data_IF_223176949638
#
_entry.id   IF_223176949638
#
_cell.length_a   1.000
_cell.length_b   1.000
_cell.length_c   1.000
_cell.angle_alpha   90.00
_cell.angle_beta   90.00
_cell.angle_gamma   90.00
#
_symmetry.space_group_name_H-M   'P 1'
#
loop_
_entity.id
_entity.type
_entity.pdbx_description
1 polymer ?
#
# COMPACT_ATOMS: atom_id res chain seq x y z
N UNK A 1 -15.43 -1.07 -18.22
CA UNK A 1 -15.16 -0.89 -17.20
C UNK A 1 -14.79 -2.53 -16.90
N UNK A 2 -16.43 -3.41 -17.13
CA UNK A 2 -16.73 -4.49 -16.81
C UNK A 2 -16.34 -5.78 -17.75
N UNK A 3 -15.60 -5.40 -18.46
CA UNK A 3 -15.12 -6.04 -19.88
C UNK A 3 -13.48 -6.34 -19.58
N UNK A 4 -12.72 -5.53 -19.09
CA UNK A 4 -11.56 -5.17 -18.61
C UNK A 4 -10.90 -6.02 -17.74
N UNK A 5 -12.07 -5.80 -16.60
CA UNK A 5 -11.96 -6.89 -15.55
C UNK A 5 -12.38 -7.90 -15.56
N UNK A 6 -13.00 -8.82 -16.12
CA UNK A 6 -13.27 -9.87 -16.77
C UNK A 6 -11.92 -10.76 -17.59
N UNK A 7 -11.82 -9.70 -18.27
CA UNK A 7 -10.43 -10.00 -19.20
C UNK A 7 -8.91 -10.24 -18.26
N UNK A 8 -8.68 -9.18 -17.53
CA UNK A 8 -7.93 -9.21 -16.57
C UNK A 8 -7.94 -10.91 -15.80
N UNK A 9 -8.97 -11.11 -14.91
CA UNK A 9 -9.40 -11.58 -13.97
C UNK A 9 -9.37 -13.53 -14.43
N UNK A 10 -9.87 -13.33 -16.33
CA UNK A 10 -9.46 -14.42 -16.76
C UNK A 10 -8.06 -14.63 -16.99
N UNK A 11 -6.99 -14.07 -17.41
CA UNK A 11 -5.60 -14.03 -17.73
C UNK A 11 -4.96 -14.38 -16.29
N UNK A 12 -5.18 -14.05 -15.44
CA UNK A 12 -4.60 -14.65 -13.84
C UNK A 12 -4.54 -16.15 -13.98
N UNK A 13 -6.23 -16.66 -14.39
CA UNK A 13 -6.53 -17.60 -14.02
C UNK A 13 -6.45 -18.77 -14.83
N UNK A 14 -6.27 -18.82 -16.27
CA UNK A 14 -6.03 -18.78 -17.43
C UNK A 14 -4.43 -19.53 -17.64
N UNK A 15 -3.66 -18.44 -16.96
CA UNK A 15 -2.34 -18.27 -16.52
C UNK A 15 -1.99 -19.18 -15.07
N UNK A 16 -1.15 -20.18 -14.76
CA UNK A 16 -0.68 -20.52 -13.38
C UNK A 16 -0.48 -19.17 -12.22
N UNK A 17 -0.35 -18.53 -12.30
CA UNK A 17 0.21 -17.42 -11.50
C UNK A 17 -0.90 -16.72 -9.88
N UNK A 18 -2.65 -16.99 -10.98
CA UNK A 18 -3.72 -16.69 -9.86
C UNK A 18 -3.47 -17.69 -8.82
N UNK A 19 -3.45 -19.24 -9.66
CA UNK A 19 -3.52 -20.40 -8.72
C UNK A 19 -2.30 -20.05 -7.75
N UNK A 20 -1.16 -20.07 -8.26
CA UNK A 20 0.07 -20.16 -7.29
C UNK A 20 0.00 -18.76 -6.48
N UNK A 21 -0.02 -17.70 -6.90
CA UNK A 21 -0.16 -16.71 -5.51
C UNK A 21 -1.47 -16.97 -4.50
N UNK A 22 -2.59 -17.49 -4.73
CA UNK A 22 -3.41 -17.80 -4.22
C UNK A 22 -3.07 -19.05 -3.31
N UNK A 23 -2.31 -19.69 -3.37
CA UNK A 23 -2.01 -21.31 -3.13
C UNK A 23 -0.52 -20.52 -1.60
N UNK A 24 0.32 -19.92 -2.31
CA UNK A 24 1.39 -19.20 -1.35
C UNK A 24 0.35 -18.94 -0.17
N UNK A 25 -0.32 -17.62 -0.27
CA UNK A 25 -0.90 -16.92 1.06
C UNK A 25 -1.72 -18.02 1.48
N UNK A 26 -2.63 -19.01 1.27
CA UNK A 26 -3.37 -19.86 1.93
C UNK A 26 -2.24 -21.26 2.73
N UNK A 27 -1.05 -21.31 1.90
CA UNK A 27 -0.04 -22.09 2.43
C UNK A 27 0.17 -21.38 3.66
N UNK A 28 1.07 -20.34 3.58
CA UNK A 28 1.57 -19.16 4.62
C UNK A 28 0.04 -19.17 5.93
N UNK A 29 -0.90 -18.69 5.70
CA UNK A 29 -2.05 -18.04 6.65
C UNK A 29 -2.67 -20.04 7.27
N UNK A 30 -2.65 -21.26 6.82
CA UNK A 30 -2.90 -22.36 6.92
C UNK A 30 -1.39 -22.94 8.31
N UNK A 31 -0.08 -22.73 8.03
CA UNK A 31 0.74 -22.79 8.38
C UNK A 31 0.71 -21.84 10.11
N UNK A 32 0.20 -21.11 9.58
CA UNK A 32 0.16 -20.43 11.29
C UNK A 32 -1.17 -21.08 11.90
N UNK A 33 -2.56 -20.84 11.50
CA UNK A 33 -2.89 -21.35 11.57
C UNK A 33 -3.06 -22.91 12.38
N UNK A 34 -2.39 -23.46 12.33
CA UNK A 34 -2.48 -25.25 12.56
C UNK A 34 -1.27 -24.99 13.75
N UNK A 35 -0.29 -24.51 13.54
CA UNK A 35 1.03 -24.26 14.66
C UNK A 35 0.52 -23.51 15.66
N UNK A 36 -0.45 -22.37 15.57
CA UNK A 36 -0.62 -21.39 16.59
C UNK A 36 -1.87 -21.48 17.13
N UNK A 37 -2.93 -21.21 16.26
CA UNK A 37 -4.02 -21.76 16.70
C UNK A 37 -4.69 -23.22 17.42
N UNK A 38 -4.80 -23.97 16.75
CA UNK A 38 -4.67 -25.22 16.62
C UNK A 38 -3.84 -25.42 17.13
N UNK A 39 -2.74 -25.56 17.45
CA UNK A 39 -1.69 -26.42 18.28
C UNK A 39 -1.61 -25.99 19.54
N UNK A 40 -1.93 -24.60 19.66
CA UNK A 40 -1.48 -23.99 21.29
C UNK A 40 -2.81 -23.77 21.68
N UNK A 41 -4.39 -23.57 21.24
CA UNK A 41 -5.35 -23.59 21.77
C UNK A 41 -5.75 -22.19 21.26
N UNK A 42 -5.02 -21.22 20.22
CA UNK A 42 -5.14 -20.00 20.78
C UNK A 42 -6.55 -19.33 19.86
N UNK A 43 -7.44 -18.53 20.11
CA UNK A 43 -8.75 -17.96 19.57
C UNK A 43 -8.29 -16.72 18.92
N UNK A 44 -7.26 -16.03 19.23
CA UNK A 44 -6.96 -14.80 18.72
C UNK A 44 -6.35 -15.23 16.72
N UNK A 45 -7.06 -14.95 16.08
CA UNK A 45 -6.88 -15.45 14.77
C UNK A 45 -5.69 -14.06 14.51
N UNK A 46 -6.43 -13.06 14.25
CA UNK A 46 -5.88 -11.26 13.94
C UNK A 46 -4.33 -11.71 14.21
N UNK A 47 -4.01 -11.90 15.31
CA UNK A 47 -2.71 -11.46 16.20
C UNK A 47 -1.68 -12.98 15.73
N UNK A 48 -1.98 -14.16 15.77
CA UNK A 48 -1.30 -15.46 15.55
C UNK A 48 -1.20 -15.40 13.87
N UNK A 49 -2.52 -15.47 13.32
CA UNK A 49 -2.13 -15.61 11.86
C UNK A 49 -1.86 -14.38 10.70
N UNK A 50 -2.76 -13.36 11.59
CA UNK A 50 -2.85 -12.24 10.06
C UNK A 50 -1.86 -11.58 10.26
N UNK A 51 -1.54 -11.30 11.06
CA UNK A 51 -0.05 -9.86 11.73
C UNK A 51 0.87 -10.70 11.34
N UNK A 52 1.09 -12.02 11.69
CA UNK A 52 2.72 -12.99 11.15
C UNK A 52 2.29 -12.94 9.80
N UNK A 53 1.14 -13.23 9.07
CA UNK A 53 1.22 -13.51 7.54
C UNK A 53 1.85 -11.77 6.92
N UNK A 54 1.96 -10.87 7.80
CA UNK A 54 1.79 -9.64 7.23
C UNK A 54 3.48 -9.24 6.08
N UNK A 55 4.33 -10.10 6.59
CA UNK A 55 6.00 -10.04 6.22
C UNK A 55 5.56 -10.92 5.02
N UNK A 56 4.72 -11.86 4.40
CA UNK A 56 4.54 -12.42 3.13
C UNK A 56 4.13 -11.43 2.46
N UNK A 57 2.98 -10.71 2.96
CA UNK A 57 2.28 -9.64 2.17
C UNK A 57 3.36 -8.71 1.01
N UNK A 58 4.06 -7.89 1.67
CA UNK A 58 5.17 -7.80 1.11
C UNK A 58 5.87 -7.67 -0.08
N UNK A 59 6.28 -9.03 -0.38
CA UNK A 59 6.52 -10.41 -1.52
C UNK A 59 5.44 -10.35 -2.21
N UNK A 60 4.22 -10.76 -1.43
CA UNK A 60 3.02 -11.14 -2.61
C UNK A 60 2.29 -10.22 -3.34
N UNK A 61 2.05 -8.91 -2.93
CA UNK A 61 1.45 -7.74 -3.65
C UNK A 61 2.15 -7.05 -4.94
N UNK A 62 3.68 -6.67 -4.60
CA UNK A 62 4.56 -6.64 -5.63
C UNK A 62 4.88 -7.81 -6.68
N UNK A 63 4.08 -8.79 -6.83
CA UNK A 63 4.48 -10.00 -7.87
C UNK A 63 2.76 -10.02 -8.27
N UNK A 64 1.90 -10.21 -7.38
CA UNK A 64 1.15 -10.04 -8.24
C UNK A 64 0.39 -8.32 -9.32
N UNK A 65 0.91 -7.37 -8.88
CA UNK A 65 0.61 -6.60 -9.46
C UNK A 65 1.51 -5.95 -10.37
N UNK A 66 3.07 -6.40 -10.57
CA UNK A 66 3.95 -6.27 -11.34
C UNK A 66 3.75 -6.59 -12.63
N UNK A 67 2.66 -7.45 -13.45
CA UNK A 67 2.05 -7.88 -14.95
C UNK A 67 0.90 -6.49 -15.21
N UNK A 68 0.56 -5.66 -14.02
CA UNK A 68 -0.78 -5.00 -14.29
C UNK A 68 -0.85 -4.09 -15.62
N UNK A 69 -0.05 -3.46 -15.21
CA UNK A 69 0.60 -2.28 -16.23
C UNK A 69 1.89 -2.25 -16.93
N UNK A 70 2.83 -2.77 -16.40
CA UNK A 70 4.00 -2.84 -16.90
C UNK A 70 4.06 -4.07 -18.24
N UNK A 71 3.47 -4.79 -18.29
CA UNK A 71 2.95 -5.80 -19.37
C UNK A 71 3.02 -5.39 -20.85
N UNK A 72 1.43 -4.37 -20.49
CA UNK A 72 0.60 -3.94 -21.68
C UNK A 72 1.31 -2.85 -22.26
N UNK A 73 2.02 -2.20 -21.54
CA UNK A 73 3.31 -1.02 -22.05
C UNK A 73 4.78 -2.02 -22.62
N UNK A 74 5.78 -3.11 -22.13
CA UNK A 74 6.19 -3.63 -22.72
C UNK A 74 5.86 -3.99 -24.18
N UNK A 75 4.71 -4.90 -24.13
CA UNK A 75 4.23 -5.61 -25.28
C UNK A 75 3.45 -3.97 -26.42
N UNK A 76 3.36 -3.14 -25.93
CA UNK A 76 2.42 -1.84 -26.70
C UNK A 76 0.93 -1.92 -27.05
N UNK A 77 0.54 -2.41 -25.96
CA UNK A 77 -0.62 -2.96 -26.10
C UNK A 77 -1.56 -1.91 -25.22
N UNK A 78 -0.93 -1.33 -24.96
CA UNK A 78 -1.71 0.11 -23.94
C UNK A 78 -2.15 1.13 -24.64
N UNK A 79 -1.12 1.18 -26.50
CA UNK A 79 -1.86 2.42 -27.26
C UNK A 79 -3.06 1.90 -27.60
N UNK A 80 -3.14 0.22 -27.77
CA UNK A 80 -5.02 -0.60 -28.48
C UNK A 80 -5.81 0.28 -27.38
N UNK A 81 -5.29 0.43 -26.13
CA UNK A 81 -6.53 0.61 -24.69
C UNK A 81 -6.84 2.42 -24.50
N UNK A 82 -5.78 3.26 -25.10
CA UNK A 82 -5.77 4.17 -25.16
C UNK A 82 -6.85 4.90 -26.29
N UNK A 83 -6.75 4.59 -27.31
CA UNK A 83 -7.11 4.65 -28.64
C UNK A 83 -8.85 4.21 -28.27
N UNK A 84 -9.26 3.27 -27.87
CA UNK A 84 -10.31 2.82 -27.07
C UNK A 84 -11.25 3.59 -26.80
N UNK A 85 -12.91 3.69 -26.93
CA UNK A 85 -14.19 4.36 -26.36
C UNK A 85 -13.95 4.45 -24.79
N UNK A 86 -13.17 4.14 -23.85
CA UNK A 86 -12.82 3.87 -22.50
C UNK A 86 -12.30 4.93 -21.73
N UNK A 87 -13.03 5.28 -20.91
CA UNK A 87 -12.14 6.13 -19.86
C UNK A 87 -10.69 5.58 -19.05
N UNK A 88 -10.12 6.34 -18.80
CA UNK A 88 -8.49 5.93 -18.19
C UNK A 88 -8.50 5.57 -16.83
N UNK A 89 -9.99 5.86 -16.15
CA UNK A 89 -10.42 6.00 -14.86
C UNK A 89 -11.10 4.33 -14.59
N UNK A 90 -11.80 3.80 -16.07
CA UNK A 90 -12.52 2.29 -16.03
C UNK A 90 -11.52 1.52 -16.98
N UNK A 91 -10.37 1.75 -17.03
CA UNK A 91 -8.86 0.86 -16.81
C UNK A 91 -8.33 0.59 -16.01
N UNK A 92 -7.96 1.64 -15.27
CA UNK A 92 -7.04 1.68 -13.99
C UNK A 92 -8.06 1.10 -13.06
N UNK A 93 -9.49 0.90 -12.94
CA UNK A 93 -9.92 0.87 -11.66
C UNK A 93 -11.04 -0.84 -12.28
N UNK A 94 -10.70 -0.93 -13.36
CA UNK A 94 -11.41 -2.48 -13.74
C UNK A 94 -9.95 -3.18 -13.43
N UNK A 95 -8.86 -2.84 -13.54
CA UNK A 95 -7.43 -3.75 -13.44
C UNK A 95 -7.09 -3.81 -12.16
N UNK A 96 -7.24 -2.58 -11.20
CA UNK A 96 -7.23 -2.92 -9.83
C UNK A 96 -7.98 -3.89 -8.70
N UNK A 97 -9.29 -3.90 -9.49
CA UNK A 97 -10.79 -4.50 -9.09
C UNK A 97 -10.44 -6.71 -9.31
N UNK A 98 -9.91 -6.20 -10.49
CA UNK A 98 -9.26 -8.03 -10.95
C UNK A 98 -8.45 -8.39 -9.69
N UNK A 99 -7.24 -7.86 -9.34
CA UNK A 99 -6.27 -7.58 -8.36
C UNK A 99 -6.95 -8.00 -7.10
N UNK A 100 -7.63 -7.22 -6.76
CA UNK A 100 -8.27 -6.77 -5.32
C UNK A 100 -8.88 -8.81 -5.49
N UNK A 101 -10.04 -8.83 -6.36
CA UNK A 101 -10.58 -10.14 -6.28
C UNK A 101 -9.60 -11.51 -6.45
N UNK A 102 -8.38 -11.45 -7.06
CA UNK A 102 -7.21 -12.35 -6.71
C UNK A 102 -7.13 -12.80 -4.93
N UNK A 103 -6.83 -11.76 -4.46
CA UNK A 103 -6.73 -11.57 -2.75
C UNK A 103 -7.80 -11.83 -2.43
N UNK A 104 -9.13 -11.64 -2.49
CA UNK A 104 -10.40 -11.49 -2.07
C UNK A 104 -10.33 -13.44 -2.13
N UNK A 105 -9.59 -14.38 -2.79
CA UNK A 105 -10.01 -15.55 -2.41
C UNK A 105 -9.23 -16.20 -1.21
N UNK A 106 -7.92 -15.95 -1.13
CA UNK A 106 -7.39 -16.27 0.06
C UNK A 106 -8.00 -15.52 1.47
N UNK A 107 -8.22 -14.70 0.98
CA UNK A 107 -9.19 -13.59 2.59
C UNK A 107 -10.24 -14.65 3.13
N UNK A 108 -10.94 -15.15 1.71
CA UNK A 108 -12.47 -16.16 2.05
C UNK A 108 -12.00 -16.82 2.87
N UNK A 109 -10.77 -17.97 2.40
CA UNK A 109 -10.38 -19.02 3.11
C UNK A 109 -10.38 -18.69 4.35
N UNK A 110 -9.48 -17.86 4.28
CA UNK A 110 -9.37 -17.25 5.96
C UNK A 110 -10.14 -17.36 6.60
N UNK A 111 -11.66 -16.50 6.45
CA UNK A 111 -12.38 -16.17 6.86
C UNK A 111 -13.43 -17.92 7.12
N UNK A 112 -13.12 -18.87 6.94
CA UNK A 112 -13.54 -20.34 6.56
C UNK A 112 -12.65 -20.95 8.04
N UNK A 113 -11.34 -20.32 7.92
CA UNK A 113 -10.44 -21.02 9.34
C UNK A 113 -11.19 -19.87 10.91
N UNK A 114 -11.53 -18.83 10.72
CA UNK A 114 -11.71 -18.26 11.34
C UNK A 114 -13.35 -18.91 12.21
N UNK A 115 -14.49 -19.23 11.17
CA UNK A 115 -15.55 -20.44 11.62
C UNK A 115 -15.34 -21.53 12.05
N UNK A 116 -14.10 -22.34 11.70
CA UNK A 116 -13.80 -23.38 12.31
C UNK A 116 -13.35 -23.36 13.93
N UNK A 117 -12.16 -22.18 14.01
CA UNK A 117 -11.93 -21.85 14.96
C UNK A 117 -13.12 -21.49 16.07
N UNK A 118 -14.22 -21.19 15.69
CA UNK A 118 -15.66 -20.51 16.70
C UNK A 118 -15.52 -21.75 16.73
N UNK A 119 -16.34 -22.90 15.97
CA UNK A 119 -16.82 -23.76 16.22
C UNK A 119 -16.11 -24.93 17.11
N UNK A 120 -15.21 -24.74 17.25
CA UNK A 120 -13.66 -25.46 18.16
C UNK A 120 -13.90 -25.25 19.69
N UNK A 121 -14.63 -23.95 20.01
CA UNK A 121 -14.48 -23.35 21.44
C UNK A 121 -14.62 -22.01 21.40
N UNK A 122 -14.02 -21.25 20.30
CA UNK A 122 -13.94 -19.72 20.06
C UNK A 122 -15.26 -18.82 20.69
N UNK A 123 -15.44 -18.02 21.91
CA UNK A 123 -16.24 -16.91 21.91
C UNK A 123 -16.58 -16.05 20.93
N UNK A 124 -18.06 -15.77 20.92
CA UNK A 124 -18.67 -15.08 19.90
C UNK A 124 -17.49 -13.83 19.42
N UNK A 125 -17.87 -13.09 20.82
CA UNK A 125 -17.36 -12.04 20.84
C UNK A 125 -15.71 -12.13 20.49
N UNK A 126 -14.98 -12.86 20.40
CA UNK A 126 -13.55 -13.18 19.95
C UNK A 126 -13.75 -13.42 18.19
N UNK A 127 -14.73 -14.34 17.49
CA UNK A 127 -15.32 -14.25 16.57
C UNK A 127 -15.32 -12.96 15.53
N UNK A 128 -16.09 -12.60 16.27
CA UNK A 128 -16.43 -10.84 15.60
C UNK A 128 -14.33 -10.60 15.18
N UNK A 129 -14.61 -10.29 16.48
CA UNK A 129 -12.50 -9.41 16.70
C UNK A 129 -11.75 -9.70 15.49
N UNK A 130 -12.37 -11.04 15.29
CA UNK A 130 -11.67 -11.47 14.33
C UNK A 130 -12.05 -11.06 13.18
N UNK A 131 -12.90 -11.38 12.34
CA UNK A 131 -13.85 -10.69 11.52
C UNK A 131 -13.67 -9.42 11.05
N UNK A 132 -13.39 -8.62 12.46
CA UNK A 132 -12.86 -7.42 11.62
C UNK A 132 -11.70 -7.04 11.71
N UNK A 133 -10.30 -8.22 12.13
CA UNK A 133 -9.41 -8.02 11.72
C UNK A 133 -9.19 -8.62 10.39
N UNK A 134 -9.78 -9.34 9.83
CA UNK A 134 -9.55 -9.92 8.24
C UNK A 134 -10.29 -8.83 7.32
N UNK A 135 -11.43 -8.18 8.05
CA UNK A 135 -11.59 -7.23 6.86
C UNK A 135 -11.03 -5.78 6.80
N UNK A 136 -10.21 -5.77 8.34
CA UNK A 136 -9.02 -4.66 8.44
C UNK A 136 -7.52 -4.93 7.34
N UNK A 137 -7.61 -6.34 7.41
CA UNK A 137 -6.35 -7.23 6.70
C UNK A 137 -7.12 -6.98 5.00
N UNK A 138 -8.03 -6.78 4.55
CA UNK A 138 -8.59 -7.25 3.41
C UNK A 138 -8.01 -5.04 2.55
N UNK A 139 -8.53 -4.82 3.66
CA UNK A 139 -8.53 -2.92 3.27
C UNK A 139 -6.89 -2.64 2.80
N UNK A 140 -6.10 -3.03 3.82
CA UNK A 140 -4.57 -3.34 3.75
C UNK A 140 -4.19 -3.51 2.78
N UNK A 141 -4.71 -4.84 1.94
CA UNK A 141 -4.27 -5.52 0.84
C UNK A 141 -4.76 -4.10 -0.52
N UNK A 142 -5.96 -4.13 -0.25
CA UNK A 142 -6.10 -3.06 -1.43
C UNK A 142 -5.32 -1.77 -1.29
N UNK A 143 -5.33 -1.06 -0.35
CA UNK A 143 -4.30 -0.05 -0.25
C UNK A 143 -2.81 -0.17 -0.53
N UNK A 144 -2.43 -1.72 -0.14
CA UNK A 144 -1.09 -2.03 -1.13
C UNK A 144 -0.81 -2.17 -2.62
N UNK A 145 -2.04 -3.24 -2.67
CA UNK A 145 -2.16 -3.18 -4.35
C UNK A 145 -2.62 -2.32 -4.97
N UNK A 146 -3.03 -0.74 -4.58
CA UNK A 146 -2.99 0.43 -5.12
C UNK A 146 -1.56 0.88 -4.96
N UNK A 147 -0.77 0.91 -3.97
CA UNK A 147 0.23 1.34 -4.26
C UNK A 147 1.47 0.54 -5.37
N UNK A 148 1.28 -1.03 -5.51
CA UNK A 148 1.90 -1.27 -6.42
C UNK A 148 1.70 -1.58 -7.85
N UNK A 149 0.24 -1.45 -7.83
CA UNK A 149 0.01 -0.08 -9.39
C UNK A 149 0.41 0.87 -9.77
N UNK A 150 0.27 1.58 -8.68
CA UNK A 150 1.04 2.94 -9.21
C UNK A 150 2.13 2.64 -9.60
N UNK A 151 3.10 1.99 -8.98
CA UNK A 151 4.60 1.16 -9.46
C UNK A 151 4.57 0.72 -10.84
N UNK A 152 3.71 -0.40 -10.96
CA UNK A 152 3.34 -0.98 -12.16
C UNK A 152 3.38 0.17 -13.28
N UNK A 153 2.91 1.09 -13.13
CA UNK A 153 2.43 2.08 -13.73
C UNK A 153 3.57 3.16 -13.88
N UNK A 154 4.59 3.07 -13.39
CA UNK A 154 6.07 3.91 -13.88
C UNK A 154 6.61 3.28 -14.90
N UNK A 155 6.95 1.93 -15.24
CA UNK A 155 7.67 1.31 -15.18
C UNK A 155 6.88 0.61 -16.48
N UNK A 156 8.20 -0.02 -18.18
CA UNK A 156 7.79 -0.76 -18.88
C UNK A 156 8.40 -2.37 -18.49
N UNK A 157 8.77 -2.61 -17.41
CA UNK A 157 9.88 -3.46 -17.04
C UNK A 157 8.70 -4.35 -15.45
N UNK A 158 8.47 -5.67 -16.19
CA UNK A 158 7.75 -6.21 -15.01
C UNK A 158 8.82 -5.72 -13.66
N UNK A 159 9.93 -6.73 -13.77
CA UNK A 159 10.72 -6.76 -12.49
C UNK A 159 11.23 -5.28 -11.85
N UNK A 160 11.60 -4.54 -12.70
CA UNK A 160 11.69 -3.37 -11.68
C UNK A 160 10.25 -2.45 -11.48
N UNK A 161 9.09 -3.17 -12.02
CA UNK A 161 8.30 -2.78 -11.45
C UNK A 161 7.54 -3.29 -9.91
N UNK A 162 8.19 -5.07 -9.79
CA UNK A 162 8.26 -5.59 -8.70
C UNK A 162 8.66 -5.22 -7.50
N UNK A 163 10.42 -4.77 -8.09
CA UNK A 163 11.56 -3.80 -7.12
C UNK A 163 11.24 -3.03 -6.51
N UNK A 164 10.10 -1.98 -7.34
CA UNK A 164 9.79 -0.72 -7.18
C UNK A 164 8.40 -1.19 -5.93
N UNK A 165 7.83 -1.91 -6.22
CA UNK A 165 6.63 -1.86 -5.30
C UNK A 165 7.03 -2.83 -4.10
N UNK A 166 8.22 -3.48 -4.42
CA UNK A 166 8.86 -4.40 -2.95
C UNK A 166 9.41 -3.51 -2.09
N UNK A 167 9.88 -2.24 -2.73
CA UNK A 167 10.83 -1.29 -2.04
C UNK A 167 10.09 -0.23 -1.26
N UNK A 168 8.67 0.20 -2.22
CA UNK A 168 7.60 1.09 -1.21
C UNK A 168 6.68 0.35 -0.25
N UNK A 169 6.46 -1.09 0.06
CA UNK A 169 6.05 -1.19 0.61
C UNK A 169 6.98 -1.82 1.92
N UNK A 170 8.34 -1.87 1.30
CA UNK A 170 9.40 -2.26 2.32
C UNK A 170 9.36 -1.23 3.18
N UNK A 171 9.36 0.12 2.49
CA UNK A 171 9.84 0.99 3.08
C UNK A 171 8.43 1.78 4.22
N UNK A 172 7.48 1.47 3.48
CA UNK A 172 5.95 1.73 4.42
C UNK A 172 5.51 0.15 5.99
N UNK A 173 6.23 -0.52 5.41
CA UNK A 173 6.72 -1.53 6.87
C UNK A 173 7.78 -1.05 7.59
N UNK A 174 8.71 -1.18 7.35
CA UNK A 174 10.16 -0.05 8.40
C UNK A 174 9.85 1.17 8.82
N UNK A 175 8.80 2.16 8.19
CA UNK A 175 8.05 3.15 8.79
C UNK A 175 8.36 3.68 10.45
N UNK A 176 7.71 2.51 11.15
CA UNK A 176 7.21 3.16 12.42
C UNK A 176 8.65 2.44 13.53
N UNK A 177 9.62 1.45 12.73
CA UNK A 177 11.01 1.41 13.47
C UNK A 177 12.10 3.08 13.25
N UNK A 178 11.20 3.48 12.23
CA UNK A 178 12.16 5.00 11.80
C UNK A 178 11.40 5.87 12.20
N UNK A 179 10.24 5.59 12.95
CA UNK A 179 9.81 6.62 13.62
C UNK A 179 10.34 6.48 15.16
N UNK A 180 10.28 5.29 15.65
CA UNK A 180 10.83 5.47 16.95
C UNK A 180 12.40 5.47 16.67
N UNK A 181 13.19 5.62 15.78
CA UNK A 181 14.72 5.96 15.68
C UNK A 181 14.99 7.66 15.53
N UNK A 182 13.71 7.94 15.22
CA UNK A 182 14.01 9.61 14.69
C UNK A 182 13.17 10.53 15.60
N UNK A 183 12.42 9.72 16.94
CA UNK A 183 11.68 10.26 17.97
C UNK A 183 12.78 10.93 19.10
N UNK A 184 13.89 11.61 18.41
CA UNK A 184 14.57 12.06 19.48
C UNK A 184 15.06 13.60 19.18
N UNK A 185 14.08 13.89 18.52
CA UNK A 185 14.40 15.67 18.84
C UNK A 185 13.92 16.49 17.68
N UNK A 186 13.14 17.48 18.04
CA UNK A 186 13.01 18.97 16.71
C UNK A 186 14.59 19.06 15.64
N UNK A 187 15.66 18.32 16.47
CA UNK A 187 16.37 19.15 15.23
C UNK A 187 16.42 17.90 13.82
N UNK A 188 16.09 16.51 14.42
CA UNK A 188 16.18 15.73 12.80
C UNK A 188 14.68 15.98 12.59
N UNK A 189 13.58 16.68 12.79
CA UNK A 189 12.67 17.28 12.13
C UNK A 189 13.08 18.20 11.24
N UNK A 190 14.15 19.19 11.67
CA UNK A 190 14.44 20.40 10.81
C UNK A 190 15.26 19.66 9.26
N UNK A 191 16.01 19.03 10.23
CA UNK A 191 17.34 18.64 8.96
C UNK A 191 16.35 18.02 7.75
N UNK A 192 15.35 16.78 8.08
CA UNK A 192 15.01 16.30 7.22
C UNK A 192 13.76 17.09 6.18
N UNK A 193 13.42 18.18 7.13
CA UNK A 193 12.62 19.27 6.13
C UNK A 193 13.35 20.12 5.29
N UNK A 194 14.76 20.66 5.73
CA UNK A 194 15.74 20.98 5.04
C UNK A 194 15.84 20.41 3.95
N UNK A 195 16.08 19.25 3.97
CA UNK A 195 16.47 18.04 3.07
C UNK A 195 15.75 18.20 2.02
N UNK A 196 13.82 17.83 2.45
CA UNK A 196 12.77 17.70 1.60
C UNK A 196 12.69 18.90 0.70
N UNK A 197 12.96 20.40 1.46
CA UNK A 197 12.86 21.78 1.13
C UNK A 197 14.15 21.92 -0.52
N UNK A 198 15.32 21.50 0.18
CA UNK A 198 16.37 21.34 -1.10
C UNK A 198 15.66 20.25 -2.32
N UNK A 199 15.47 19.77 -2.32
CA UNK A 199 14.62 18.66 -3.27
C UNK A 199 13.46 19.31 -3.96
N UNK A 200 12.33 19.79 -3.35
CA UNK A 200 11.61 20.39 -3.98
C UNK A 200 12.64 22.46 -4.91
N UNK A 201 13.13 22.74 -4.20
CA UNK A 201 13.52 24.10 -4.53
C UNK A 201 14.62 23.59 -6.21
N UNK A 202 15.51 22.19 -5.83
CA UNK A 202 15.85 22.01 -7.15
C UNK A 202 14.84 21.16 -8.00
N UNK A 203 13.97 20.83 -7.62
CA UNK A 203 12.39 20.25 -8.60
C UNK A 203 12.20 21.65 -9.31
N UNK A 204 11.72 22.87 -8.72
CA UNK A 204 11.67 23.78 -9.47
C UNK A 204 12.46 24.81 -9.88
N UNK A 205 13.82 24.70 -9.87
CA UNK A 205 15.02 25.40 -10.57
C UNK A 205 15.16 24.79 -11.63
N UNK A 206 15.01 23.29 -11.94
CA UNK A 206 15.02 22.52 -12.90
C UNK A 206 13.82 22.73 -14.04
N UNK A 207 12.60 22.77 -13.45
CA UNK A 207 11.30 22.90 -14.21
C UNK A 207 11.30 24.64 -15.12
N UNK A 208 11.35 25.47 -13.87
CA UNK A 208 11.52 27.13 -14.85
C UNK A 208 13.36 27.34 -15.35
N UNK A 209 13.89 26.47 -15.18
CA UNK A 209 15.30 26.48 -16.44
C UNK A 209 16.12 27.68 -15.73
N UNK A 210 15.71 27.99 -14.53
CA UNK A 210 16.37 29.36 -13.68
C UNK A 210 16.71 28.93 -12.48
N UNK A 211 18.39 28.27 -12.01
CA UNK A 211 18.98 28.29 -10.76
C UNK A 211 19.26 29.48 -10.05
N UNK A 212 18.58 30.68 -10.27
CA UNK A 212 18.00 31.82 -9.22
C UNK A 212 17.18 31.52 -8.19
N UNK A 213 15.93 31.15 -9.39
CA UNK A 213 14.66 30.87 -8.80
C UNK A 213 14.46 29.61 -7.56
N UNK A 214 15.54 28.92 -7.93
CA UNK A 214 15.37 27.66 -6.76
C UNK A 214 15.83 28.08 -5.54
N UNK A 215 17.46 28.54 -6.07
CA UNK A 215 18.28 29.18 -4.96
C UNK A 215 17.17 30.23 -3.47
N UNK A 216 16.35 31.04 -4.35
CA UNK A 216 15.19 31.94 -3.76
C UNK A 216 14.41 31.02 -3.19
N UNK A 217 13.49 30.31 -3.59
CA UNK A 217 12.88 29.07 -3.07
C UNK A 217 13.21 28.44 -1.98
N UNK A 218 14.64 27.85 -2.10
CA UNK A 218 15.30 26.91 -0.81
C UNK A 218 15.54 28.26 0.06
N UNK A 219 16.46 29.19 0.04
CA UNK A 219 16.37 30.53 1.02
C UNK A 219 15.06 30.81 1.72
N UNK A 220 13.84 30.78 0.94
CA UNK A 220 12.47 31.27 1.87
C UNK A 220 11.87 30.19 2.22
N UNK A 221 12.55 29.08 1.95
CA UNK A 221 12.19 27.69 2.58
C UNK A 221 12.69 27.38 3.93
N UNK A 222 13.94 27.65 4.09
CA UNK A 222 15.22 27.47 4.77
C UNK A 222 14.45 28.38 6.31
N UNK A 223 14.27 29.85 5.78
CA UNK A 223 14.20 30.74 6.68
C UNK A 223 12.81 30.70 7.09
N UNK A 224 11.90 30.00 6.46
CA UNK A 224 10.61 29.85 7.30
C UNK A 224 10.48 28.40 8.29
N UNK A 225 11.43 27.47 7.72
CA UNK A 225 11.15 26.12 8.91
C UNK A 225 12.12 26.52 10.36
N UNK A 226 13.31 27.58 10.26
CA UNK A 226 14.30 28.13 11.11
C UNK A 226 13.37 28.96 11.60
N UNK A 227 12.64 29.88 11.34
CA UNK A 227 11.54 30.84 12.41
C UNK A 227 10.54 29.45 13.06
N UNK A 228 10.00 29.02 12.87
CA UNK A 228 9.27 27.58 13.15
C UNK A 228 9.79 27.20 13.98
N UNK A 229 10.97 26.45 13.85
CA UNK A 229 11.88 26.21 14.78
C UNK A 229 11.55 26.80 16.20
N UNK A 230 12.62 28.08 15.71
CA UNK A 230 12.93 29.16 17.06
C UNK A 230 11.63 29.53 18.03
N UNK A 231 10.31 29.63 17.18
CA UNK A 231 8.99 29.90 17.80
C UNK A 231 8.17 28.80 18.11
N UNK A 232 8.40 27.49 17.78
CA UNK A 232 7.25 26.61 18.48
C UNK A 232 8.08 24.78 17.71
N UNK A 233 8.77 24.61 18.48
CA UNK A 233 9.60 23.53 17.89
C UNK A 233 8.36 22.28 17.99
N UNK A 234 7.93 22.41 18.88
CA UNK A 234 7.11 21.15 18.88
C UNK A 234 5.84 20.96 17.59
N UNK A 235 5.79 21.90 16.95
CA UNK A 235 4.59 21.62 16.49
C UNK A 235 5.42 21.17 14.69
N UNK A 236 6.64 21.16 14.77
CA UNK A 236 7.71 20.50 14.02
C UNK A 236 7.87 19.36 14.19
N UNK A 237 7.89 18.88 15.39
CA UNK A 237 7.85 17.60 15.55
C UNK A 237 6.48 16.89 15.50
N UNK A 238 5.56 17.15 15.62
CA UNK A 238 4.39 16.96 15.35
C UNK A 238 3.80 16.84 13.95
N UNK A 239 4.41 17.62 13.36
CA UNK A 239 3.91 17.37 11.36
C UNK A 239 5.43 16.68 11.28
N UNK A 240 6.38 16.26 11.68
CA UNK A 240 6.93 15.54 11.30
C UNK A 240 6.28 14.02 11.51
N UNK A 241 6.24 13.92 13.15
CA UNK A 241 5.54 12.71 13.97
C UNK A 241 4.00 12.53 12.62
N UNK A 242 3.20 13.05 12.20
CA UNK A 242 2.28 13.09 11.20
C UNK A 242 2.11 12.63 10.11
N UNK A 243 3.29 13.31 9.74
CA UNK A 243 3.67 12.80 8.12
C UNK A 243 4.39 11.06 7.74
N UNK A 244 5.18 10.77 9.20
CA UNK A 244 5.67 9.37 9.19
C UNK A 244 4.61 8.58 9.73
N UNK A 245 3.76 8.79 10.47
CA UNK A 245 2.43 8.17 10.60
C UNK A 245 1.42 8.34 9.19
N UNK A 246 1.16 8.90 8.66
CA UNK A 246 0.91 8.91 7.02
C UNK A 246 1.28 7.81 6.13
N UNK A 247 2.56 7.78 6.54
CA UNK A 247 3.29 6.97 5.75
C UNK A 247 3.53 5.73 6.27
N UNK A 248 2.85 5.33 7.77
CA UNK A 248 3.15 3.62 8.07
C UNK A 248 1.54 3.20 7.36
N UNK A 249 2.02 2.40 6.50
CA UNK A 249 0.55 1.82 6.38
C UNK A 249 0.05 0.36 6.72
N UNK A 250 1.28 -0.15 7.37
CA UNK A 250 0.87 -1.29 8.38
C UNK A 250 0.55 -1.27 9.86
N UNK A 251 1.58 0.00 10.25
CA UNK A 251 0.65 0.32 11.36
C UNK A 251 -0.34 0.25 12.06
N UNK A 252 -1.86 1.13 11.37
CA UNK A 252 -2.80 1.06 11.65
C UNK A 252 -3.36 -0.63 11.91
N UNK A 253 -3.25 -1.52 11.67
CA UNK A 253 -3.59 -2.99 11.44
C UNK A 253 -3.48 -2.92 13.00
N UNK A 254 -2.36 -3.03 13.62
CA UNK A 254 -1.83 -3.28 14.96
C UNK A 254 -3.33 -3.00 16.07
N UNK A 255 -3.65 -2.32 15.52
CA UNK A 255 -5.60 -1.37 16.36
C UNK A 255 -6.45 -2.60 16.35
N UNK A 256 -6.73 -3.14 15.32
CA UNK A 256 -7.24 -4.17 14.94
C UNK A 256 -7.16 -5.81 15.23
N UNK A 257 -5.65 -5.97 15.48
CA UNK A 257 -4.95 -7.34 16.45
C UNK A 257 -5.03 -6.96 18.04
N UNK A 258 -5.00 -5.80 17.95
CA UNK A 258 -5.55 -5.79 19.52
C UNK A 258 -6.73 -5.59 20.03
N UNK A 259 -8.33 -5.78 19.24
CA UNK A 259 -9.14 -6.14 19.42
C UNK A 259 -10.10 -4.83 19.82
N UNK A 260 -9.25 -3.37 18.71
CA UNK A 260 -9.99 -2.38 19.25
C UNK A 260 -10.26 -1.93 17.38
N UNK A 261 -11.68 -1.73 17.37
CA UNK A 261 -11.90 -1.14 16.08
C UNK A 261 -11.95 -0.04 15.74
N UNK A 262 -11.24 0.18 14.69
CA UNK A 262 -10.72 1.72 14.43
C UNK A 262 -11.63 2.73 13.04
N UNK A 263 -12.49 3.26 13.08
CA UNK A 263 -12.89 3.63 11.95
C UNK A 263 -12.18 4.83 11.29
N UNK A 264 -10.71 5.18 11.97
CA UNK A 264 -10.42 6.05 11.59
C UNK A 264 -9.42 5.10 10.60
N UNK A 265 -9.05 4.23 10.80
CA UNK A 265 -7.96 3.01 9.98
C UNK A 265 -8.61 2.67 8.48
N UNK A 266 -9.97 2.47 9.01
CA UNK A 266 -10.79 2.03 7.52
C UNK A 266 -10.69 3.03 6.53
N UNK A 267 -10.84 4.51 7.14
CA UNK A 267 -10.81 5.83 6.50
C UNK A 267 -9.38 5.60 5.33
N UNK A 268 -8.36 5.54 6.83
CA UNK A 268 -7.19 5.82 6.47
C UNK A 268 -6.74 4.63 4.75
N UNK A 269 -6.98 3.78 5.10
CA UNK A 269 -7.07 2.73 4.03
C UNK A 269 -7.77 3.10 2.51
N UNK A 270 -8.58 3.71 3.00
CA UNK A 270 -10.02 3.72 1.71
C UNK A 270 -8.84 4.92 0.76
N UNK A 271 -8.58 6.14 1.96
CA UNK A 271 -7.95 7.22 1.18
C UNK A 271 -6.55 7.02 0.14
N UNK A 272 -6.04 5.98 1.04
CA UNK A 272 -4.83 5.49 0.30
C UNK A 272 -4.56 5.21 -0.95
N UNK A 273 -5.98 4.12 -1.37
CA UNK A 273 -6.21 3.17 -2.37
C UNK A 273 -6.81 4.10 -3.17
N UNK A 274 -7.45 5.50 -3.28
CA UNK A 274 -8.51 6.44 -4.05
C UNK A 274 -7.27 7.22 -4.39
N UNK A 275 -6.11 7.54 -3.24
CA UNK A 275 -4.96 8.63 -3.87
C UNK A 275 -3.68 7.92 -4.88
N UNK A 276 -3.49 6.79 -4.34
CA UNK A 276 -2.71 5.93 -5.43
C UNK A 276 -3.53 5.09 -7.09
N UNK A 277 -4.38 5.03 -6.77
CA UNK A 277 -5.24 5.00 -8.19
C UNK A 277 -5.33 6.60 -8.81
N UNK A 278 -5.56 7.48 -8.63
CA UNK A 278 -5.53 8.53 -9.08
C UNK A 278 -4.84 9.23 -9.63
N UNK A 279 -3.37 9.22 -8.51
CA UNK A 279 -2.01 9.43 -9.65
C UNK A 279 -1.52 8.61 -10.43
N UNK A 280 -1.76 6.96 -10.70
CA UNK A 280 -2.05 6.06 -11.98
C UNK A 280 -2.85 6.48 -12.91
N UNK A 281 -3.85 6.89 -12.83
CA UNK A 281 -4.94 7.64 -13.67
C UNK A 281 -4.07 8.75 -14.12
N UNK A 282 -3.58 9.63 -13.37
CA UNK A 282 -3.00 11.01 -13.92
C UNK A 282 -1.70 10.73 -14.52
N UNK A 283 -0.77 9.44 -14.77
CA UNK A 283 0.24 9.26 -14.86
C UNK A 283 0.06 8.30 -16.51
N UNK A 284 -1.51 8.00 -16.69
CA UNK A 284 -1.57 7.25 -17.74
C UNK A 284 -1.90 8.41 -18.93
N UNK A 285 -3.08 9.56 -17.95
CA UNK A 285 -3.57 10.36 -18.55
C UNK A 285 -2.78 11.23 -19.31
N UNK A 286 -1.39 11.88 -18.47
CA UNK A 286 -0.48 12.28 -19.26
C UNK A 286 0.43 12.12 -20.40
N UNK A 287 0.41 10.54 -20.72
CA UNK A 287 1.07 10.17 -21.89
C UNK A 287 -0.04 9.92 -22.75
N UNK A 288 -0.98 9.91 -22.99
CA UNK A 288 -2.01 10.16 -23.99
C UNK A 288 -1.96 11.49 -24.61
N UNK A 289 -1.44 12.67 -23.91
CA UNK A 289 -1.30 13.93 -24.53
C UNK A 289 -0.05 14.42 -25.06
N UNK A 290 1.29 13.30 -24.85
CA UNK A 290 2.50 13.55 -25.04
C UNK A 290 2.47 12.55 -26.12
#
# INVERSE_FOLDING_TARGET
>A
MLAIYKRELRSFFHGMMGYVLTAFLLAASGIYFVALNLGYGLTDFGYYTLYRTIFMLLLYFPVLAMRSLAEERRARTDQLLLTSPVSVWGIVVGKYLALCTVFALPCLADGIMIVVLWLLGGTASACGANFAALLCYFLLGCAAIAVCEFCSGLTENQIIAAVMGFSALLLAYMMPSLRSMFNAGSAVALVVFTALSAGVSLAVGLRTRSFTLGCFCFAALCAGLSALFLLRSAWLTEAFSAVLSALCLFAPFEEFVNNSFSIPTLVYYLTVTVLFLFFTAQGIEKRRWN
#
